data_IF_315661464951
#
_entry.id   IF_315661464951
#
_cell.length_a   1.000
_cell.length_b   1.000
_cell.length_c   1.000
_cell.angle_alpha   90.00
_cell.angle_beta   90.00
_cell.angle_gamma   90.00
#
_symmetry.space_group_name_H-M   'P 1'
#
loop_
_entity.id
_entity.type
_entity.pdbx_description
1 polymer ?
#
# COMPACT_ATOMS: atom_id res chain seq x y z
N UNK A 1 -16.90 76.63 3.22
CA UNK A 1 -16.45 75.38 2.64
C UNK A 1 -16.22 74.06 3.96
N UNK A 2 -17.68 73.17 3.52
CA UNK A 2 -17.70 71.87 4.80
C UNK A 2 -17.31 70.67 3.76
N UNK A 3 -15.98 69.87 2.96
CA UNK A 3 -16.52 69.08 2.50
C UNK A 3 -15.03 67.93 2.85
N UNK A 4 -13.97 68.39 3.36
CA UNK A 4 -13.03 67.52 4.38
C UNK A 4 -13.28 66.12 5.39
N UNK A 5 -14.40 66.26 6.03
CA UNK A 5 -14.33 65.49 7.73
C UNK A 5 -14.96 64.54 7.56
N UNK A 6 -15.92 64.57 5.63
CA UNK A 6 -16.42 63.10 5.58
C UNK A 6 -16.17 61.82 5.28
N UNK A 7 -14.91 62.57 4.29
CA UNK A 7 -13.55 61.68 4.00
C UNK A 7 -12.03 60.72 4.72
N UNK A 8 -12.07 61.25 5.69
CA UNK A 8 -11.13 60.48 6.75
C UNK A 8 -12.12 59.31 7.21
N UNK A 9 -13.34 59.49 7.73
CA UNK A 9 -13.50 58.64 8.56
C UNK A 9 -14.40 57.16 7.32
N UNK A 10 -14.64 57.75 6.43
CA UNK A 10 -15.13 57.00 5.30
C UNK A 10 -14.03 55.92 4.86
N UNK A 11 -12.90 56.37 4.65
CA UNK A 11 -11.24 55.83 4.40
C UNK A 11 -11.03 54.89 5.16
N UNK A 12 -10.86 55.39 6.79
CA UNK A 12 -10.14 54.59 7.63
C UNK A 12 -11.22 53.47 8.04
N UNK A 13 -12.48 53.25 7.53
CA UNK A 13 -13.83 52.30 7.83
C UNK A 13 -13.40 51.93 6.54
N UNK A 14 -13.33 52.15 4.93
CA UNK A 14 -13.34 50.94 4.10
C UNK A 14 -11.80 50.33 4.07
N UNK A 15 -10.58 50.86 4.27
CA UNK A 15 -9.47 50.77 3.92
C UNK A 15 -8.92 48.88 4.90
N UNK A 16 -9.57 48.84 5.61
CA UNK A 16 -9.35 47.41 6.41
C UNK A 16 -10.33 46.23 5.90
N UNK A 17 -11.41 47.04 5.21
CA UNK A 17 -12.74 46.27 4.30
C UNK A 17 -11.78 45.61 3.14
N UNK A 18 -11.29 47.04 2.57
CA UNK A 18 -10.53 46.54 1.06
C UNK A 18 -9.38 45.82 1.06
N UNK A 19 -8.43 45.79 2.48
CA UNK A 19 -7.40 44.73 2.64
C UNK A 19 -7.67 44.02 3.16
N UNK A 20 -9.12 43.31 3.93
CA UNK A 20 -9.70 41.94 4.17
C UNK A 20 -9.87 41.52 2.30
N UNK A 21 -10.61 42.45 1.55
CA UNK A 21 -11.11 41.83 0.61
C UNK A 21 -9.82 41.88 -0.42
N UNK A 22 -9.11 42.07 -0.74
CA UNK A 22 -8.19 41.54 -1.48
C UNK A 22 -7.08 40.59 -0.84
N UNK A 23 -7.13 39.94 0.20
CA UNK A 23 -6.40 39.04 1.16
C UNK A 23 -7.52 37.71 0.18
N UNK A 24 -8.52 37.86 0.71
CA UNK A 24 -9.79 37.04 0.14
C UNK A 24 -9.89 36.53 -1.53
N UNK A 25 -9.34 37.66 -2.01
CA UNK A 25 -9.20 37.42 -3.31
C UNK A 25 -8.12 36.97 -4.08
N UNK A 26 -7.13 37.19 -3.33
CA UNK A 26 -5.74 36.66 -3.31
C UNK A 26 -5.69 35.28 -3.02
N UNK A 27 -6.31 34.91 -2.07
CA UNK A 27 -6.58 33.51 -1.70
C UNK A 27 -7.20 32.62 -2.25
N UNK A 28 -8.13 33.41 -2.88
CA UNK A 28 -9.47 32.30 -3.67
C UNK A 28 -8.86 32.14 -4.93
N UNK A 29 -7.85 33.15 -5.70
CA UNK A 29 -7.21 32.70 -7.06
C UNK A 29 -6.08 31.88 -6.94
N UNK A 30 -5.62 31.68 -5.86
CA UNK A 30 -4.35 31.36 -5.29
C UNK A 30 -4.86 29.29 -5.21
N UNK A 31 -6.30 29.16 -4.40
CA UNK A 31 -6.90 28.29 -4.92
C UNK A 31 -7.50 27.72 -5.88
N UNK A 32 -7.76 28.57 -6.75
CA UNK A 32 -8.02 28.20 -8.23
C UNK A 32 -6.51 27.85 -9.08
N UNK A 33 -6.06 28.60 -9.10
CA UNK A 33 -4.77 28.36 -9.92
C UNK A 33 -4.07 26.82 -9.14
N UNK A 34 -3.98 26.62 -8.11
CA UNK A 34 -3.48 25.17 -7.72
C UNK A 34 -4.60 24.27 -8.17
N UNK A 35 -6.00 23.97 -7.86
CA UNK A 35 -6.49 23.11 -8.84
C UNK A 35 -6.85 22.81 -10.06
N UNK A 36 -6.65 24.32 -11.21
CA UNK A 36 -6.05 24.32 -12.09
C UNK A 36 -4.96 23.27 -12.64
N UNK A 37 -3.63 23.41 -11.92
CA UNK A 37 -2.38 23.02 -11.80
C UNK A 37 -2.70 22.15 -11.95
N UNK A 38 -3.39 20.95 -10.41
CA UNK A 38 -3.40 19.70 -10.53
C UNK A 38 -4.34 19.10 -11.08
N UNK A 39 -4.94 20.15 -12.16
CA UNK A 39 -5.66 19.07 -12.92
C UNK A 39 -4.69 19.25 -14.55
N UNK A 40 -4.30 20.19 -14.75
CA UNK A 40 -3.10 20.00 -16.00
C UNK A 40 -2.11 19.42 -15.33
N UNK A 41 -1.77 19.15 -14.34
CA UNK A 41 -0.63 18.31 -14.11
C UNK A 41 -0.37 16.87 -13.75
N UNK A 42 -1.51 16.16 -14.72
CA UNK A 42 -1.39 14.93 -14.97
C UNK A 42 -0.21 14.45 -16.30
N UNK A 43 1.04 14.37 -15.13
CA UNK A 43 1.99 13.43 -15.51
C UNK A 43 2.99 13.78 -14.37
N UNK A 44 3.62 12.87 -13.69
CA UNK A 44 4.94 12.63 -12.98
C UNK A 44 5.73 14.23 -12.55
N UNK A 45 5.93 13.82 -11.16
CA UNK A 45 7.13 13.40 -10.56
C UNK A 45 7.45 13.84 -9.33
N UNK A 46 7.39 12.86 -7.85
CA UNK A 46 8.04 12.94 -6.97
C UNK A 46 8.66 11.29 -6.86
N UNK A 47 9.78 11.64 -6.13
CA UNK A 47 11.27 10.59 -6.38
C UNK A 47 11.13 9.98 -5.93
N UNK A 48 10.45 9.00 -5.87
CA UNK A 48 10.87 7.66 -5.33
C UNK A 48 12.27 6.85 -5.71
N UNK A 49 13.18 6.69 -4.96
CA UNK A 49 14.46 6.01 -4.79
C UNK A 49 14.57 4.89 -5.45
N UNK A 50 15.83 5.07 -6.78
CA UNK A 50 15.28 3.59 -7.52
C UNK A 50 16.43 2.93 -6.86
N UNK A 51 16.01 2.47 -5.42
CA UNK A 51 16.19 0.84 -5.73
C UNK A 51 16.74 0.13 -6.62
N UNK A 52 17.31 -0.44 -7.40
CA UNK A 52 17.17 -1.67 -8.35
C UNK A 52 16.56 -2.58 -8.31
N UNK A 53 15.28 -2.47 -8.26
CA UNK A 53 14.23 -3.19 -8.33
C UNK A 53 13.38 -3.39 -9.85
N UNK A 54 14.45 -3.90 -10.86
CA UNK A 54 13.79 -4.22 -12.54
C UNK A 54 12.52 -4.75 -12.13
N UNK A 55 11.36 -4.55 -12.64
CA UNK A 55 10.35 -5.33 -12.70
C UNK A 55 10.85 -6.81 -13.43
N UNK A 56 11.02 -7.89 -13.11
CA UNK A 56 10.84 -9.17 -13.77
C UNK A 56 10.41 -9.31 -15.06
N UNK A 57 11.03 -9.90 -16.10
CA UNK A 57 10.41 -10.03 -17.53
C UNK A 57 8.84 -10.58 -17.37
N UNK A 58 8.34 -9.87 -18.43
CA UNK A 58 6.91 -10.58 -18.47
C UNK A 58 6.15 -11.47 -18.92
N UNK A 59 7.08 -12.36 -19.44
CA UNK A 59 6.96 -14.13 -19.51
C UNK A 59 6.68 -15.04 -18.20
N UNK A 60 6.75 -13.83 -17.04
CA UNK A 60 6.22 -14.93 -16.00
C UNK A 60 6.99 -15.90 -15.42
N UNK A 61 8.70 -16.28 -15.73
CA UNK A 61 9.26 -17.53 -15.13
C UNK A 61 10.49 -16.14 -14.70
N UNK A 62 10.87 -16.27 -13.29
CA UNK A 62 12.32 -15.78 -12.72
C UNK A 62 13.34 -15.91 -13.44
N UNK A 63 14.09 -15.35 -13.04
CA UNK A 63 15.71 -15.33 -13.87
C UNK A 63 15.93 -16.34 -12.96
N UNK A 64 17.10 -17.50 -13.66
CA UNK A 64 18.19 -18.16 -12.62
C UNK A 64 18.44 -17.65 -11.69
N UNK A 65 19.16 -16.41 -11.79
CA UNK A 65 19.64 -15.22 -10.13
C UNK A 65 18.28 -15.31 -9.28
N UNK A 66 17.38 -15.22 -9.58
CA UNK A 66 15.98 -14.58 -8.56
C UNK A 66 15.45 -15.78 -8.37
N UNK A 67 15.15 -17.28 -8.60
CA UNK A 67 14.93 -18.63 -8.44
C UNK A 67 16.02 -18.54 -7.61
N UNK A 68 17.32 -19.05 -7.51
CA UNK A 68 18.57 -19.29 -6.62
C UNK A 68 18.53 -18.26 -5.18
N UNK A 69 17.47 -17.15 -5.38
CA UNK A 69 17.42 -16.63 -4.23
C UNK A 69 15.79 -16.91 -3.39
N UNK A 70 15.06 -17.23 -4.33
CA UNK A 70 13.84 -17.74 -3.38
C UNK A 70 14.33 -19.59 -2.52
N UNK A 71 14.32 -18.82 -1.36
CA UNK A 71 14.25 -20.11 0.01
C UNK A 71 13.65 -20.83 -0.05
N UNK A 72 14.60 -22.29 -0.59
CA UNK A 72 14.13 -23.56 -0.53
C UNK A 72 13.29 -24.13 0.50
N UNK A 73 11.81 -25.18 -0.03
CA UNK A 73 10.98 -25.49 0.91
C UNK A 73 11.79 -26.76 2.03
N UNK A 74 11.47 -26.76 3.30
CA UNK A 74 11.65 -27.43 4.35
C UNK A 74 11.41 -27.43 5.26
N UNK A 75 11.34 -28.78 5.52
CA UNK A 75 10.65 -29.48 6.77
C UNK A 75 10.25 -28.45 7.93
N UNK A 76 10.27 -27.07 8.20
CA UNK A 76 9.92 -26.38 8.89
C UNK A 76 9.02 -25.55 8.63
N UNK A 77 8.55 -25.39 7.36
CA UNK A 77 7.58 -25.29 7.06
C UNK A 77 5.66 -25.61 6.94
N UNK A 78 5.24 -25.13 7.17
CA UNK A 78 3.39 -24.99 7.37
C UNK A 78 3.02 -25.40 5.54
N UNK A 79 2.99 -27.19 5.76
CA UNK A 79 2.67 -27.35 4.27
C UNK A 79 1.38 -28.20 4.16
N UNK A 80 0.54 -28.23 3.62
CA UNK A 80 -0.56 -28.30 3.10
C UNK A 80 -1.03 -29.18 1.91
N UNK A 81 -1.38 -30.18 1.95
CA UNK A 81 -1.03 -31.08 0.61
C UNK A 81 -0.18 -32.45 0.93
N UNK A 82 0.25 -32.60 -0.60
CA UNK A 82 1.11 -33.79 -0.46
C UNK A 82 2.25 -33.43 -0.39
N UNK A 83 3.30 -33.84 0.40
CA UNK A 83 4.95 -33.29 0.86
C UNK A 83 5.64 -33.37 -0.30
N UNK A 84 4.90 -34.05 -1.15
CA UNK A 84 5.63 -35.07 -2.30
C UNK A 84 5.13 -34.38 -3.77
N UNK A 85 4.47 -33.24 -3.77
CA UNK A 85 3.94 -32.84 -4.93
C UNK A 85 4.79 -31.93 -5.92
N UNK A 86 4.40 -32.52 -7.09
CA UNK A 86 5.28 -31.96 -8.23
C UNK A 86 5.66 -30.42 -7.99
N UNK A 87 4.22 -29.64 -7.81
CA UNK A 87 4.69 -28.02 -7.63
C UNK A 87 4.32 -27.90 -6.29
N UNK A 88 5.23 -26.53 -6.11
CA UNK A 88 4.85 -26.16 -4.56
C UNK A 88 4.59 -24.53 -4.77
N UNK A 89 3.76 -23.99 -3.85
CA UNK A 89 2.76 -22.70 -4.14
C UNK A 89 3.53 -21.83 -2.92
N UNK A 90 4.28 -21.31 -2.94
CA UNK A 90 4.68 -20.85 -1.56
C UNK A 90 4.29 -19.34 -1.77
N UNK A 91 3.68 -19.56 -0.13
CA UNK A 91 2.63 -17.92 0.00
C UNK A 91 3.09 -16.66 0.82
N UNK A 92 3.63 -15.92 0.78
CA UNK A 92 4.17 -15.04 2.23
C UNK A 92 2.86 -13.98 2.54
N UNK A 93 2.33 -13.84 3.52
CA UNK A 93 0.98 -13.86 3.67
C UNK A 93 1.31 -12.98 5.25
N UNK A 94 -0.05 -11.96 5.71
CA UNK A 94 -0.06 -11.33 6.52
C UNK A 94 -1.54 -11.45 7.09
N UNK A 95 -1.40 -11.62 8.44
CA UNK A 95 -3.03 -11.77 8.81
C UNK A 95 -3.48 -11.01 9.02
N UNK A 96 -3.49 -9.43 9.20
CA UNK A 96 -4.09 -8.35 8.84
C UNK A 96 -4.36 -7.24 7.46
N UNK A 97 -3.48 -8.14 6.84
CA UNK A 97 -3.77 -8.40 4.81
C UNK A 97 -4.73 -8.02 4.15
N UNK A 98 -5.61 -7.02 3.66
CA UNK A 98 -7.03 -7.43 3.26
C UNK A 98 -7.01 -8.66 1.77
N UNK A 99 -5.54 -8.21 1.26
CA UNK A 99 -5.38 -8.43 -0.12
C UNK A 99 -4.95 -10.58 0.09
N UNK A 100 -4.35 -10.52 1.34
CA UNK A 100 -3.72 -11.95 1.54
C UNK A 100 -5.06 -12.40 1.93
N UNK A 101 -6.09 -11.86 2.73
CA UNK A 101 -7.26 -12.55 3.27
C UNK A 101 -8.49 -13.11 1.90
N UNK A 102 -8.45 -12.21 0.99
CA UNK A 102 -9.23 -12.07 -0.67
C UNK A 102 -8.19 -13.81 -1.04
N UNK A 103 -7.04 -14.02 -0.97
CA UNK A 103 -6.47 -14.65 -2.09
C UNK A 103 -6.05 -15.93 -1.07
N UNK A 104 -6.56 -16.25 -0.01
CA UNK A 104 -6.60 -17.77 0.73
C UNK A 104 -8.18 -18.63 0.11
N UNK A 105 -9.09 -18.24 -0.39
CA UNK A 105 -10.31 -18.97 -1.14
C UNK A 105 -9.46 -19.27 -2.02
N UNK A 106 -8.70 -18.72 -2.54
CA UNK A 106 -8.15 -18.72 -4.29
C UNK A 106 -6.70 -20.04 -4.02
N UNK A 107 -5.91 -20.22 -2.72
CA UNK A 107 -4.91 -20.97 -2.33
C UNK A 107 -5.30 -21.96 -2.33
N UNK A 108 -6.45 -21.94 -1.51
CA UNK A 108 -7.63 -23.25 -1.38
C UNK A 108 -8.32 -24.37 -2.42
N UNK A 109 -9.14 -22.97 -3.23
CA UNK A 109 -9.48 -23.33 -4.51
C UNK A 109 -8.48 -24.65 -5.24
N UNK A 110 -6.89 -23.98 -5.68
CA UNK A 110 -6.34 -24.19 -6.36
C UNK A 110 -5.61 -26.33 -5.53
N UNK A 111 -5.52 -26.47 -4.20
CA UNK A 111 -5.41 -27.35 -3.72
C UNK A 111 -6.54 -28.32 -3.76
N UNK A 112 -7.42 -27.61 -3.75
CA UNK A 112 -9.44 -28.64 -4.15
C UNK A 112 -9.08 -28.92 -5.70
N UNK A 113 -8.35 -28.14 -6.52
CA UNK A 113 -8.50 -28.67 -8.14
C UNK A 113 -7.21 -29.52 -8.76
N UNK A 114 -6.09 -29.32 -8.10
CA UNK A 114 -4.88 -30.14 -8.88
C UNK A 114 -4.39 -30.92 -7.43
N UNK A 115 -4.95 -31.38 -5.99
CA UNK A 115 -4.95 -32.57 -5.43
C UNK A 115 -3.21 -32.85 -5.15
N UNK A 116 -3.19 -33.53 -5.08
CA UNK A 116 -1.87 -34.68 -4.63
C UNK A 116 -0.65 -33.86 -5.76
N UNK A 117 -0.99 -33.66 -6.90
CA UNK A 117 0.07 -32.64 -8.22
C UNK A 117 0.40 -31.37 -7.31
N UNK A 118 -0.01 -30.80 -6.37
CA UNK A 118 0.22 -29.94 -5.51
C UNK A 118 0.78 -29.48 -4.20
N UNK A 119 1.56 -28.87 -3.42
CA UNK A 119 1.55 -28.74 -2.02
C UNK A 119 1.95 -26.80 -1.65
N UNK A 120 1.03 -26.57 -0.51
CA UNK A 120 0.80 -25.33 -0.68
C UNK A 120 1.11 -24.58 0.74
N UNK A 121 2.41 -24.13 0.50
CA UNK A 121 3.14 -23.59 1.83
C UNK A 121 2.93 -22.13 2.38
N UNK A 122 3.04 -21.77 3.40
CA UNK A 122 2.34 -20.83 3.74
C UNK A 122 3.36 -20.17 5.30
N UNK A 123 4.25 -18.64 4.48
CA UNK A 123 4.85 -18.13 4.89
C UNK A 123 4.66 -16.72 6.00
N UNK A 124 4.90 -17.05 6.91
CA UNK A 124 4.54 -15.59 7.64
C UNK A 124 5.50 -14.29 7.42
N UNK A 125 4.73 -13.33 6.55
CA UNK A 125 5.59 -12.27 6.11
C UNK A 125 4.66 -10.50 6.79
N UNK A 126 4.58 -10.23 8.05
CA UNK A 126 4.08 -9.49 8.75
C UNK A 126 4.63 -7.86 8.57
N UNK A 127 3.73 -6.95 7.67
CA UNK A 127 4.04 -5.88 7.38
C UNK A 127 4.09 -4.41 9.22
N UNK A 128 5.11 -4.74 9.62
CA UNK A 128 5.54 -4.11 10.72
C UNK A 128 4.67 -2.98 10.84
N UNK A 129 5.42 -2.08 10.22
CA UNK A 129 4.88 -0.91 9.70
C UNK A 129 3.53 -0.08 9.33
N UNK A 130 2.93 -1.29 8.97
CA UNK A 130 1.38 -0.74 8.91
C UNK A 130 0.35 -1.53 9.37
N UNK A 131 0.70 -2.92 9.48
CA UNK A 131 0.20 -4.17 10.11
C UNK A 131 0.31 -3.98 11.39
N UNK A 132 0.05 -3.48 12.76
CA UNK A 132 0.79 -4.45 13.83
C UNK A 132 0.35 -5.21 14.87
N UNK A 133 -0.70 -6.12 14.04
CA UNK A 133 -1.12 -7.19 14.76
C UNK A 133 -0.86 -7.91 13.96
N UNK A 134 -0.34 -7.86 13.00
CA UNK A 134 0.13 -9.09 12.02
C UNK A 134 1.00 -10.07 12.84
N UNK A 135 2.56 -9.53 13.38
CA UNK A 135 3.16 -10.75 14.01
C UNK A 135 2.84 -11.09 15.22
N UNK A 136 2.28 -10.43 16.23
CA UNK A 136 1.13 -11.18 17.47
C UNK A 136 0.62 -12.48 16.74
N UNK A 137 -0.36 -12.04 15.60
CA UNK A 137 -1.21 -13.01 14.94
C UNK A 137 -0.21 -14.50 14.68
N UNK A 138 1.25 -13.83 13.78
CA UNK A 138 1.30 -14.78 13.22
C UNK A 138 2.26 -15.59 14.59
N UNK A 139 2.70 -15.36 15.73
CA UNK A 139 3.38 -15.63 16.88
C UNK A 139 2.41 -16.80 17.43
N UNK A 140 1.34 -16.33 17.34
CA UNK A 140 -0.29 -16.93 17.65
C UNK A 140 -0.42 -18.09 17.13
N UNK A 141 -0.22 -18.15 15.64
CA UNK A 141 -0.94 -19.46 14.99
C UNK A 141 0.52 -19.94 14.93
N UNK A 142 1.74 -19.47 15.04
CA UNK A 142 2.92 -21.21 15.25
C UNK A 142 2.72 -21.23 16.97
N UNK A 143 2.34 -20.74 17.64
CA UNK A 143 1.66 -21.36 18.95
C UNK A 143 0.66 -22.54 18.63
N UNK A 144 -0.16 -22.42 18.10
CA UNK A 144 -1.37 -22.88 17.71
C UNK A 144 -0.68 -24.18 16.97
N UNK A 145 -0.11 -24.05 15.84
CA UNK A 145 0.59 -25.09 15.28
C UNK A 145 1.71 -26.22 16.42
N UNK A 146 2.31 -25.64 17.09
CA UNK A 146 3.13 -26.71 18.09
C UNK A 146 2.28 -27.19 18.78
N UNK A 147 0.94 -26.87 19.11
CA UNK A 147 -0.05 -27.37 20.10
C UNK A 147 -0.75 -28.77 18.96
N UNK A 148 -0.83 -28.95 17.54
CA UNK A 148 -1.40 -29.86 16.48
C UNK A 148 -2.13 -28.96 15.76
N UNK A 149 -2.28 -27.63 15.87
CA UNK A 149 -3.69 -27.00 14.76
C UNK A 149 -2.83 -26.94 12.89
N UNK A 150 -3.58 -27.05 12.78
CA UNK A 150 -3.16 -27.12 10.92
C UNK A 150 -3.51 -25.99 10.35
#
# INVERSE_FOLDING_TARGET
>A
MPGKMIKENVLERLLPILLVATVILAFAVGILWQKVSSLEGGKTTEKAQPTDVAQPPVDGKLSEDQAGKVEKVSDKDHIRGNKDAKVFLIEYSDFECPFCARFHPTAQQILDEYGDDIAWIYRHFPLDTIHPRARPAAQASECAADLGGE
#
